data_IF_359905524951
#
_entry.id   IF_359905524951
#
_cell.length_a   1.000
_cell.length_b   1.000
_cell.length_c   1.000
_cell.angle_alpha   90.00
_cell.angle_beta   90.00
_cell.angle_gamma   90.00
#
_symmetry.space_group_name_H-M   'P 1'
#
loop_
_entity.id
_entity.type
_entity.pdbx_description
1 polymer ?
#
# COMPACT_ATOMS: atom_id res chain seq x y z
N UNK A 1 -6.63 -6.45 -32.60
CA UNK A 1 -6.02 -7.36 -31.58
C UNK A 1 -6.39 -7.07 -30.24
N UNK A 2 -7.55 -7.52 -29.20
CA UNK A 2 -8.16 -7.64 -27.61
C UNK A 2 -7.23 -7.65 -26.93
N UNK A 3 -7.05 -6.85 -25.69
CA UNK A 3 -5.90 -7.64 -24.83
C UNK A 3 -6.26 -8.56 -24.05
N UNK A 4 -5.09 -9.95 -24.34
CA UNK A 4 -5.59 -10.89 -23.65
C UNK A 4 -6.32 -10.89 -22.09
N UNK A 5 -7.41 -11.05 -22.37
CA UNK A 5 -7.93 -11.40 -20.79
C UNK A 5 -7.50 -12.47 -20.11
N UNK A 6 -6.34 -12.44 -19.27
CA UNK A 6 -6.28 -13.47 -18.35
C UNK A 6 -6.91 -13.63 -17.57
N UNK A 7 -7.49 -15.25 -17.33
CA UNK A 7 -8.58 -15.10 -16.97
C UNK A 7 -8.05 -15.30 -15.59
N UNK A 8 -8.63 -14.10 -13.98
CA UNK A 8 -8.47 -14.28 -12.86
C UNK A 8 -8.63 -15.23 -11.97
N UNK A 9 -7.95 -15.85 -11.92
CA UNK A 9 -8.30 -17.45 -11.32
C UNK A 9 -8.18 -17.07 -10.16
N UNK A 10 -9.56 -17.33 -8.79
CA UNK A 10 -9.35 -16.90 -7.95
C UNK A 10 -8.76 -18.03 -7.00
N UNK A 11 -7.83 -17.35 -6.19
CA UNK A 11 -6.64 -18.03 -5.09
C UNK A 11 -6.94 -18.19 -4.00
N UNK A 12 -6.77 -19.26 -3.24
CA UNK A 12 -6.95 -18.90 -1.90
C UNK A 12 -5.38 -18.33 -1.21
N UNK A 13 -5.15 -17.08 -0.08
CA UNK A 13 -3.48 -16.72 0.32
C UNK A 13 -3.90 -17.14 1.18
N UNK A 14 -2.00 -18.15 1.38
CA UNK A 14 -1.96 -18.50 2.40
C UNK A 14 -1.70 -17.50 3.97
N UNK A 15 -1.42 -16.14 3.38
CA UNK A 15 -1.12 -15.51 4.91
C UNK A 15 -2.55 -15.36 5.98
N UNK A 16 -3.59 -15.16 4.77
CA UNK A 16 -4.35 -13.89 5.23
C UNK A 16 -6.01 -15.24 5.29
N UNK A 17 -5.46 -16.48 4.55
CA UNK A 17 -6.83 -17.28 3.99
C UNK A 17 -7.77 -16.72 3.70
N UNK A 18 -7.84 -15.53 2.64
CA UNK A 18 -9.30 -14.87 2.22
C UNK A 18 -8.69 -15.33 0.54
N UNK A 19 -9.83 -15.41 -0.01
CA UNK A 19 -9.90 -15.30 -1.57
C UNK A 19 -9.28 -14.16 -2.47
N UNK A 20 -8.37 -14.10 -3.03
CA UNK A 20 -8.01 -13.35 -3.78
C UNK A 20 -7.84 -13.32 -4.96
N UNK A 21 -8.01 -12.04 -5.93
CA UNK A 21 -8.11 -12.44 -7.61
C UNK A 21 -6.58 -12.82 -8.30
N UNK A 22 -5.52 -11.61 -7.38
CA UNK A 22 -4.29 -11.16 -7.80
C UNK A 22 -3.42 -11.99 -7.51
N UNK A 23 -2.68 -12.32 -8.67
CA UNK A 23 -1.49 -14.00 -8.61
C UNK A 23 -0.53 -13.82 -8.10
N UNK A 24 -0.01 -12.49 -8.20
CA UNK A 24 1.44 -11.77 -7.44
C UNK A 24 1.46 -11.33 -5.69
N UNK A 25 0.52 -10.83 -5.45
CA UNK A 25 0.31 -10.50 -4.26
C UNK A 25 -0.96 -10.72 -3.74
N UNK A 26 -1.48 -10.22 -2.55
CA UNK A 26 -2.64 -10.49 -2.01
C UNK A 26 -3.24 -8.52 -1.52
N UNK A 27 -4.25 -8.71 -2.03
CA UNK A 27 -4.32 -7.03 -2.15
C UNK A 27 -5.24 -7.13 -0.42
N UNK A 28 -5.81 -7.97 0.17
CA UNK A 28 -5.97 -7.99 1.44
C UNK A 28 -4.90 -7.80 2.43
N UNK A 29 -3.88 -8.78 2.15
CA UNK A 29 -2.47 -8.87 2.76
C UNK A 29 -1.76 -7.17 2.88
N UNK A 30 -2.30 -6.56 1.45
CA UNK A 30 -0.91 -5.21 1.57
C UNK A 30 -2.11 -4.22 2.07
N UNK A 31 -3.76 -4.00 1.95
CA UNK A 31 -4.22 -3.23 3.19
C UNK A 31 -3.90 -3.41 4.33
N UNK A 32 -4.16 -4.47 5.11
CA UNK A 32 -3.86 -4.51 6.77
C UNK A 32 -2.18 -4.70 7.06
N UNK A 33 -1.66 -4.62 5.85
CA UNK A 33 0.07 -4.19 6.09
C UNK A 33 0.00 -2.54 6.34
N UNK A 34 -0.57 -1.92 5.71
CA UNK A 34 -0.78 -0.79 5.55
C UNK A 34 -1.43 -0.21 6.65
N UNK A 35 -2.54 -0.66 7.01
CA UNK A 35 -3.59 -0.46 8.54
C UNK A 35 -2.59 -0.63 9.39
N UNK A 36 -2.32 -1.63 9.67
CA UNK A 36 -1.06 -1.81 11.12
C UNK A 36 0.35 -1.04 11.06
N UNK A 37 0.75 -0.58 10.03
CA UNK A 37 1.63 0.56 10.01
C UNK A 37 1.23 2.01 10.22
N UNK A 38 0.06 2.63 9.85
CA UNK A 38 -0.31 3.80 9.77
C UNK A 38 -1.07 4.08 11.30
N UNK A 39 -1.37 3.08 12.03
CA UNK A 39 -1.44 3.41 13.11
C UNK A 39 -0.97 3.65 14.22
N UNK A 40 0.43 3.93 13.92
CA UNK A 40 1.61 4.41 14.78
C UNK A 40 2.63 5.59 14.42
N UNK A 41 1.61 6.55 13.49
CA UNK A 41 2.19 7.57 13.02
C UNK A 41 0.67 8.59 12.75
N UNK A 42 1.25 9.89 13.07
CA UNK A 42 0.31 11.09 12.45
C UNK A 42 0.94 12.14 11.92
N UNK A 43 0.42 12.95 10.95
CA UNK A 43 0.90 13.74 10.21
C UNK A 43 1.22 15.30 11.05
N UNK A 44 0.16 15.21 12.51
CA UNK A 44 -0.17 16.42 13.35
C UNK A 44 -1.34 16.99 12.24
N UNK A 45 -1.84 16.70 11.53
CA UNK A 45 -2.85 17.20 10.55
C UNK A 45 -3.76 16.05 10.12
N UNK A 46 -5.34 16.16 10.93
CA UNK A 46 -6.10 15.35 10.44
C UNK A 46 -6.12 15.45 9.39
N UNK A 47 -6.63 16.57 8.37
CA UNK A 47 -7.25 16.41 7.27
C UNK A 47 -6.12 15.45 6.12
N UNK A 48 -4.22 15.97 6.44
CA UNK A 48 -3.63 14.88 5.81
C UNK A 48 -3.46 13.37 6.02
N UNK A 49 -3.79 13.43 6.97
CA UNK A 49 -4.12 11.71 7.65
C UNK A 49 -5.28 11.10 7.40
N UNK A 50 -6.61 12.07 7.03
CA UNK A 50 -7.54 11.28 6.30
C UNK A 50 -7.43 11.25 5.30
N UNK A 51 -6.84 11.62 4.55
CA UNK A 51 -6.65 11.32 2.83
C UNK A 51 -5.98 10.78 2.40
N UNK A 52 -4.11 10.49 3.29
CA UNK A 52 -3.54 9.46 3.24
C UNK A 52 -4.48 8.26 3.38
N UNK A 53 -4.89 7.67 4.46
CA UNK A 53 -5.81 6.67 4.97
C UNK A 53 -6.83 6.60 3.69
N UNK A 54 -7.60 7.49 3.32
CA UNK A 54 -8.45 7.21 2.32
C UNK A 54 -7.53 6.70 1.02
N UNK A 55 -6.96 7.32 0.46
CA UNK A 55 -6.16 6.32 -0.91
C UNK A 55 -5.40 4.53 -0.58
N UNK A 56 -5.01 5.12 0.72
CA UNK A 56 -4.32 3.30 1.42
C UNK A 56 -5.20 2.54 1.11
N UNK A 57 -6.64 2.72 1.74
CA UNK A 57 -7.86 1.75 2.04
C UNK A 57 -8.27 1.36 0.34
N UNK A 58 -8.31 2.62 -0.25
CA UNK A 58 -8.52 1.64 -1.87
C UNK A 58 -7.64 1.48 -2.48
N UNK A 59 -6.33 1.38 -2.13
CA UNK A 59 -5.30 0.66 -2.88
C UNK A 59 -5.14 -0.85 -3.03
N UNK A 60 -5.30 -1.24 -3.67
CA UNK A 60 -5.05 -2.61 -3.81
C UNK A 60 -3.65 -3.62 -4.40
N UNK A 61 -3.09 -2.76 -5.03
CA UNK A 61 -2.05 -3.16 -5.83
C UNK A 61 -0.40 -2.04 -5.13
N UNK A 62 0.25 -3.01 -4.60
CA UNK A 62 1.99 -2.72 -3.77
C UNK A 62 2.46 -1.10 -4.45
N UNK A 63 2.67 -1.06 -5.72
CA UNK A 63 3.44 -0.17 -6.60
C UNK A 63 2.70 1.28 -6.66
N UNK A 64 1.32 1.14 -6.10
CA UNK A 64 0.60 2.87 -6.07
C UNK A 64 0.29 2.73 -4.87
N UNK A 65 0.92 2.34 -3.67
CA UNK A 65 0.73 2.79 -2.21
C UNK A 65 1.35 4.44 -2.08
N UNK A 66 0.75 5.35 -1.30
CA UNK A 66 0.88 6.36 -1.08
C UNK A 66 1.37 6.51 0.24
N UNK A 67 2.89 7.16 0.54
CA UNK A 67 3.50 6.91 1.58
C UNK A 67 3.46 8.13 2.29
N UNK A 68 3.23 8.35 3.46
CA UNK A 68 4.09 9.83 4.32
C UNK A 68 5.41 9.67 4.65
N UNK A 69 5.84 10.57 4.20
CA UNK A 69 7.49 11.10 4.88
C UNK A 69 7.08 12.48 5.53
N UNK A 70 7.33 12.45 7.13
CA UNK A 70 7.44 12.92 7.78
C UNK A 70 8.36 14.28 7.01
N UNK A 71 8.33 15.35 7.02
CA UNK A 71 9.86 16.07 6.86
C UNK A 71 10.50 17.18 7.81
N UNK A 72 11.45 16.04 8.07
CA UNK A 72 12.31 16.10 9.26
C UNK A 72 13.47 17.06 8.41
N UNK A 73 14.11 18.01 8.72
CA UNK A 73 15.49 18.34 8.12
C UNK A 73 16.63 18.31 7.77
N UNK A 74 16.67 17.22 8.89
CA UNK A 74 18.12 16.38 8.97
C UNK A 74 17.92 15.37 7.76
N UNK A 75 16.47 14.67 7.07
CA UNK A 75 16.72 13.52 6.77
C UNK A 75 16.66 13.39 5.07
N UNK A 76 16.87 14.74 4.55
CA UNK A 76 16.87 14.85 2.75
C UNK A 76 18.32 14.22 2.42
N UNK A 77 19.67 14.14 3.31
CA UNK A 77 20.62 13.79 3.37
C UNK A 77 21.05 12.35 2.91
N UNK A 78 20.45 11.07 3.54
CA UNK A 78 20.31 10.34 4.01
C UNK A 78 18.83 9.23 3.02
N UNK A 79 17.67 9.84 2.91
CA UNK A 79 16.67 9.52 1.80
C UNK A 79 17.23 9.49 0.13
N UNK A 80 18.60 10.27 0.23
CA UNK A 80 18.74 10.58 -1.12
C UNK A 80 19.59 8.93 -1.54
N UNK A 81 19.83 8.18 -0.88
CA UNK A 81 20.42 6.79 -0.85
C UNK A 81 19.57 5.64 -1.04
N UNK A 82 18.55 5.40 -0.79
CA UNK A 82 17.43 4.36 -0.75
C UNK A 82 16.58 4.35 -1.68
N UNK A 83 16.67 5.00 -2.88
CA UNK A 83 15.94 4.79 -3.99
C UNK A 83 16.75 4.29 -4.90
N UNK A 84 16.48 2.94 -4.44
CA UNK A 84 17.37 1.92 -5.96
C UNK A 84 16.43 0.81 -5.26
#
# INVERSE_FOLDING_TARGET
>A
MSPRHVPRTRRICENCNQKCLATLYCEFCVRNYLKAKFSNWTSGNVNIDNLIQKCQSETSRPNVIVEWIPYNSEYQVFNKRWFF
#
